data_IF_302507623688
#
_entry.id   IF_302507623688
#
_cell.length_a   1.000
_cell.length_b   1.000
_cell.length_c   1.000
_cell.angle_alpha   90.00
_cell.angle_beta   90.00
_cell.angle_gamma   90.00
#
_symmetry.space_group_name_H-M   'P 1'
#
loop_
_entity.id
_entity.type
_entity.pdbx_description
1 polymer ?
#
# COMPACT_ATOMS: atom_id res chain seq x y z
N UNK A 1 -3.86 -12.53 10.31
CA UNK A 1 -5.63 -12.92 10.08
C UNK A 1 -5.64 -13.65 9.21
N UNK A 2 -6.76 -14.60 9.50
CA UNK A 2 -7.01 -15.82 8.57
C UNK A 2 -7.49 -15.11 7.01
N UNK A 3 -6.61 -14.95 6.20
CA UNK A 3 -7.27 -13.72 4.77
C UNK A 3 -8.06 -15.13 4.12
N UNK A 4 -9.03 -15.32 3.31
CA UNK A 4 -9.65 -15.74 2.14
C UNK A 4 -9.69 -15.20 1.26
N UNK A 5 -10.17 -15.75 -0.56
CA UNK A 5 -10.89 -15.18 -1.35
C UNK A 5 -12.15 -14.15 -1.05
N UNK A 6 -12.97 -14.96 0.27
CA UNK A 6 -14.32 -14.19 0.03
C UNK A 6 -13.82 -12.48 0.99
N UNK A 7 -12.61 -13.10 1.79
CA UNK A 7 -12.94 -11.68 2.85
C UNK A 7 -12.10 -10.71 2.28
N UNK A 8 -11.20 -10.90 0.63
CA UNK A 8 -10.26 -10.21 0.02
C UNK A 8 -11.59 -9.21 -1.01
N UNK A 9 -12.73 -10.15 -1.36
CA UNK A 9 -13.54 -9.42 -2.00
C UNK A 9 -14.81 -9.00 -1.43
N UNK A 10 -15.01 -9.35 -0.18
CA UNK A 10 -15.55 -8.39 0.92
C UNK A 10 -15.12 -7.27 0.88
N UNK A 11 -13.97 -7.32 1.31
CA UNK A 11 -12.92 -6.06 1.54
C UNK A 11 -13.08 -5.06 0.32
N UNK A 12 -12.60 -5.36 -0.54
CA UNK A 12 -12.65 -4.81 -1.69
C UNK A 12 -13.99 -4.27 -2.43
N UNK A 13 -15.22 -4.75 -1.99
CA UNK A 13 -16.65 -4.00 -2.17
C UNK A 13 -16.71 -3.22 -1.20
N UNK A 14 -16.68 -3.34 0.36
CA UNK A 14 -16.50 -2.54 1.27
C UNK A 14 -15.62 -0.93 0.52
N UNK A 15 -14.49 -1.51 0.68
CA UNK A 15 -13.51 -0.65 0.22
C UNK A 15 -13.52 0.26 -0.87
N UNK A 16 -14.62 -0.28 -2.15
CA UNK A 16 -15.00 0.35 -3.65
C UNK A 16 -16.42 1.36 -3.14
N UNK A 17 -16.96 1.01 -2.05
CA UNK A 17 -18.05 2.13 -1.49
C UNK A 17 -17.77 2.83 -1.05
N UNK A 18 -16.73 3.00 -0.16
CA UNK A 18 -16.24 4.01 1.25
C UNK A 18 -15.48 4.50 0.03
N UNK A 19 -14.65 4.65 -0.71
CA UNK A 19 -13.90 4.83 -1.70
C UNK A 19 -15.01 6.06 -2.55
N UNK A 20 -15.64 5.36 -3.33
CA UNK A 20 -16.80 6.42 -3.95
C UNK A 20 -17.64 7.62 -3.30
N UNK A 21 -17.53 7.34 -2.25
CA UNK A 21 -18.70 7.82 -0.97
C UNK A 21 -17.64 8.87 -0.89
N UNK A 22 -16.30 8.71 -0.25
CA UNK A 22 -15.22 9.71 -0.13
C UNK A 22 -14.59 10.43 -1.33
N UNK A 23 -14.88 10.38 -2.30
CA UNK A 23 -14.83 10.82 -3.96
C UNK A 23 -15.68 11.76 -3.93
N UNK A 24 -16.64 11.79 -3.62
CA UNK A 24 -18.27 11.96 -3.80
C UNK A 24 -18.11 13.50 -2.70
N UNK A 25 -17.68 13.68 -1.83
CA UNK A 25 -17.34 14.22 -0.90
C UNK A 25 -16.30 15.39 -0.97
N UNK A 26 -15.95 15.32 -1.89
CA UNK A 26 -13.90 16.09 -2.14
C UNK A 26 -14.94 17.60 -2.96
N UNK A 27 -14.18 18.60 -1.79
CA UNK A 27 -14.76 20.01 -2.12
C UNK A 27 -13.71 20.24 -3.26
N UNK A 28 -12.24 20.06 -2.44
CA UNK A 28 -10.90 20.57 -2.58
C UNK A 28 -10.26 19.90 -3.34
N UNK A 29 -9.25 20.35 -4.59
CA UNK A 29 -8.63 18.87 -5.64
C UNK A 29 -7.51 18.95 -4.46
N UNK A 30 -6.55 19.36 -3.40
CA UNK A 30 -6.06 18.55 -2.29
C UNK A 30 -6.56 17.68 -1.80
N UNK A 31 -8.22 17.25 -1.45
CA UNK A 31 -8.20 16.14 -0.68
C UNK A 31 -8.86 14.61 -1.63
N UNK A 32 -8.58 15.30 -2.77
CA UNK A 32 -8.85 13.57 -3.89
C UNK A 32 -7.87 12.68 -3.84
N UNK A 33 -7.05 12.95 -3.30
CA UNK A 33 -5.63 11.83 -3.45
C UNK A 33 -6.17 11.03 -2.14
N UNK A 34 -6.20 11.55 -1.24
CA UNK A 34 -6.58 10.99 0.19
C UNK A 34 -7.87 10.53 0.29
N UNK A 35 -9.13 11.04 -0.44
CA UNK A 35 -10.35 10.63 -0.53
C UNK A 35 -10.27 9.50 -1.34
N UNK A 36 -9.30 8.76 -2.11
CA UNK A 36 -8.93 7.86 -3.28
C UNK A 36 -8.27 6.79 -2.73
N UNK A 37 -8.00 6.92 -1.31
CA UNK A 37 -6.95 5.66 -0.88
C UNK A 37 -7.88 4.51 -0.81
N UNK A 38 -9.37 4.80 -0.50
CA UNK A 38 -9.55 3.08 0.07
C UNK A 38 -10.32 2.66 -1.58
N UNK A 39 -10.02 3.48 -2.30
CA UNK A 39 -10.79 2.92 -3.95
C UNK A 39 -9.17 2.01 -4.21
N UNK A 40 -7.84 2.96 -4.20
CA UNK A 40 -6.70 2.41 -4.20
C UNK A 40 -6.39 0.95 -3.58
N UNK A 41 -6.74 0.95 -2.57
CA UNK A 41 -6.31 -0.61 -1.54
C UNK A 41 -7.63 -1.11 -1.90
N UNK A 42 -8.77 -1.06 -2.18
CA UNK A 42 -10.01 -2.22 -3.08
C UNK A 42 -9.09 -3.07 -4.04
N UNK A 43 -8.30 -1.84 -5.05
CA UNK A 43 -8.25 -2.41 -6.17
C UNK A 43 -6.95 -3.69 -5.81
N UNK A 44 -6.02 -3.16 -4.98
CA UNK A 44 -5.08 -4.18 -4.37
C UNK A 44 -5.36 -5.43 -3.73
N UNK A 45 -7.07 -5.30 -2.85
CA UNK A 45 -8.02 -6.45 -2.12
C UNK A 45 -8.31 -6.92 -3.21
N UNK A 46 -9.05 -6.54 -4.32
CA UNK A 46 -9.41 -7.49 -5.70
C UNK A 46 -8.16 -8.52 -6.13
N UNK A 47 -7.09 -7.65 -6.39
CA UNK A 47 -5.56 -8.74 -6.74
C UNK A 47 -5.18 -9.70 -6.16
N UNK A 48 -5.41 -9.37 -4.41
CA UNK A 48 -5.50 -10.54 -3.39
C UNK A 48 -6.45 -11.71 -3.17
N UNK A 49 -7.80 -10.85 -3.58
CA UNK A 49 -8.59 -12.55 -3.95
C UNK A 49 -8.09 -13.15 -4.86
N UNK A 50 -7.87 -12.38 -6.37
CA UNK A 50 -7.56 -13.20 -7.40
C UNK A 50 -5.91 -14.19 -6.73
N UNK A 51 -5.18 -13.91 -6.24
CA UNK A 51 -4.63 -14.63 -6.02
C UNK A 51 -5.37 -15.75 -5.17
N UNK A 52 -5.69 -15.99 -3.98
CA UNK A 52 -6.34 -16.93 -3.39
C UNK A 52 -6.68 -17.88 -4.26
N UNK A 53 -7.59 -17.61 -5.64
CA UNK A 53 -8.02 -18.48 -6.60
C UNK A 53 -7.42 -18.87 -7.30
N UNK A 54 -5.92 -18.34 -7.41
CA UNK A 54 -5.19 -18.90 -8.35
C UNK A 54 -4.10 -19.85 -8.09
N UNK A 55 -3.31 -19.71 -7.04
CA UNK A 55 -2.51 -19.93 -5.61
C UNK A 55 -2.73 -21.51 -5.43
N UNK A 56 -3.44 -22.53 -5.87
CA UNK A 56 -4.17 -23.86 -5.90
C UNK A 56 -3.95 -24.37 -6.97
N UNK A 57 -3.76 -23.71 -8.11
CA UNK A 57 -3.47 -24.32 -10.14
C UNK A 57 -2.52 -23.92 -10.33
N UNK A 58 -1.50 -25.19 -10.11
CA UNK A 58 -0.62 -24.87 -11.00
C UNK A 58 0.08 -24.27 -12.15
N UNK A 59 -1.31 -24.66 -13.22
CA UNK A 59 -1.16 -24.27 -14.76
C UNK A 59 -1.75 -22.39 -14.96
N UNK A 60 -1.79 -22.33 -13.92
CA UNK A 60 -2.19 -20.52 -13.92
C UNK A 60 -0.37 -20.45 -13.29
N UNK A 61 0.57 -20.47 -13.08
CA UNK A 61 1.82 -20.38 -12.81
C UNK A 61 2.19 -18.63 -13.39
N UNK A 62 1.84 -18.47 -14.57
CA UNK A 62 2.64 -17.44 -15.11
C UNK A 62 0.93 -15.62 -14.80
N UNK A 63 -0.23 -16.16 -14.69
CA UNK A 63 -1.04 -15.67 -14.04
C UNK A 63 -1.22 -15.10 -12.56
N UNK A 64 -0.37 -16.08 -11.59
CA UNK A 64 -0.05 -16.19 -10.36
C UNK A 64 1.14 -14.98 -9.95
N UNK A 65 2.21 -15.09 -10.96
CA UNK A 65 3.00 -14.48 -11.09
C UNK A 65 2.93 -12.77 -11.18
N UNK A 66 1.63 -12.50 -12.36
CA UNK A 66 1.60 -11.32 -12.98
C UNK A 66 0.96 -10.83 -11.54
N UNK A 67 0.12 -11.04 -10.84
CA UNK A 67 -1.08 -10.88 -10.08
C UNK A 67 0.14 -10.25 -8.47
N UNK A 68 0.71 -11.36 -8.36
CA UNK A 68 1.64 -11.26 -7.45
C UNK A 68 2.13 -10.38 -7.36
N UNK A 69 2.93 -9.57 -8.87
CA UNK A 69 3.74 -8.59 -8.66
C UNK A 69 3.09 -7.26 -8.81
N UNK A 70 1.59 -7.21 -9.31
CA UNK A 70 0.89 -6.19 -9.42
C UNK A 70 0.60 -6.24 -7.93
N UNK A 71 0.61 -7.13 -6.65
CA UNK A 71 -0.16 -6.52 -5.68
C UNK A 71 1.38 -6.08 -4.69
N UNK A 72 2.18 -6.77 -4.93
CA UNK A 72 3.86 -6.19 -4.56
C UNK A 72 3.81 -4.55 -4.84
N UNK A 73 3.93 -4.50 -6.05
CA UNK A 73 3.56 -2.76 -6.47
C UNK A 73 2.72 -1.85 -5.69
N UNK A 74 1.66 -2.36 -5.86
CA UNK A 74 1.10 -1.67 -4.69
C UNK A 74 1.59 -1.15 -3.09
N UNK A 75 1.88 -2.31 -2.78
CA UNK A 75 2.39 -2.71 -1.50
C UNK A 75 3.98 -1.89 -1.23
N UNK A 76 4.86 -2.16 -2.02
CA UNK A 76 6.10 -1.72 -2.13
C UNK A 76 6.47 -0.60 -2.77
N UNK A 77 5.45 -0.01 -3.75
CA UNK A 77 6.05 1.06 -4.26
C UNK A 77 4.76 2.24 -4.26
N UNK A 78 3.60 2.11 -4.35
CA UNK A 78 2.80 2.82 -4.12
C UNK A 78 2.60 3.62 -3.24
N UNK A 79 2.29 2.66 -2.02
CA UNK A 79 1.88 3.28 -0.77
C UNK A 79 2.95 4.20 0.11
N UNK A 80 4.44 4.14 -0.37
CA UNK A 80 4.91 4.71 0.68
C UNK A 80 5.35 6.19 -0.19
N UNK A 81 4.94 6.35 -1.35
CA UNK A 81 4.76 7.53 -1.82
C UNK A 81 3.15 8.03 -1.92
N UNK A 82 2.25 7.52 -2.34
CA UNK A 82 1.18 7.76 -2.25
C UNK A 82 0.65 8.26 -0.83
N UNK A 83 1.20 8.11 0.13
CA UNK A 83 0.28 8.10 1.69
C UNK A 83 1.40 9.64 1.89
N UNK A 84 2.36 9.48 2.09
CA UNK A 84 2.83 10.97 2.46
C UNK A 84 2.22 11.91 1.19
N UNK A 85 2.34 11.83 0.45
CA UNK A 85 2.03 12.84 -0.58
C UNK A 85 0.17 13.40 -0.37
N UNK A 86 -0.32 12.52 -0.25
CA UNK A 86 -2.10 12.66 0.26
C UNK A 86 -2.07 13.05 1.22
N UNK A 87 -1.00 13.44 2.28
CA UNK A 87 -1.18 13.95 3.07
C UNK A 87 -0.38 15.64 3.45
N UNK A 88 0.33 15.58 2.48
CA UNK A 88 1.20 16.64 1.79
C UNK A 88 0.42 18.15 1.37
N UNK A 89 -0.40 17.23 0.30
CA UNK A 89 -1.57 17.96 -0.42
C UNK A 89 -2.58 18.53 0.49
N UNK A 90 -3.07 17.71 2.22
CA UNK A 90 -4.19 18.70 2.50
C UNK A 90 -3.08 19.73 3.67
N UNK A 91 -2.18 19.75 3.91
CA UNK A 91 -1.26 20.47 4.59
C UNK A 91 -1.20 21.88 4.20
N UNK A 92 -1.80 22.89 5.00
CA UNK A 92 -1.45 24.52 5.05
C UNK A 92 -1.04 25.11 5.77
N UNK A 93 -0.31 24.68 6.79
CA UNK A 93 0.49 25.35 7.35
C UNK A 93 2.53 24.99 6.98
N UNK A 94 3.07 25.53 6.93
CA UNK A 94 4.30 25.53 6.41
C UNK A 94 5.22 24.59 7.17
N UNK A 95 5.12 24.51 8.75
CA UNK A 95 5.92 23.47 9.41
C UNK A 95 5.76 22.30 9.02
N UNK A 96 4.49 21.99 9.06
CA UNK A 96 4.46 20.50 8.85
C UNK A 96 4.70 20.20 6.91
N UNK A 97 4.04 21.07 6.49
CA UNK A 97 4.29 20.84 5.04
C UNK A 97 5.91 20.49 4.92
N UNK A 98 6.85 20.77 5.93
CA UNK A 98 8.49 20.61 5.14
C UNK A 98 8.49 19.48 6.58
N UNK A 99 8.02 18.97 7.16
CA UNK A 99 7.99 17.58 7.32
C UNK A 99 7.69 16.10 6.62
N UNK A 100 6.31 16.70 5.82
CA UNK A 100 5.83 15.64 4.77
C UNK A 100 6.19 15.96 3.84
N UNK A 101 6.86 17.25 3.35
CA UNK A 101 7.62 16.64 2.43
C UNK A 101 9.21 16.09 2.55
N UNK A 102 9.76 16.11 3.75
CA UNK A 102 10.78 14.76 4.33
C UNK A 102 10.43 13.52 4.22
N UNK A 103 9.07 13.63 4.65
CA UNK A 103 8.72 11.92 4.91
C UNK A 103 8.30 11.58 2.91
N UNK A 104 7.73 12.07 1.81
CA UNK A 104 7.47 11.96 0.56
C UNK A 104 9.45 11.72 0.35
N UNK A 105 10.38 12.21 0.38
CA UNK A 105 11.51 11.83 0.12
C UNK A 105 12.15 11.08 0.53
N UNK A 106 11.65 10.28 1.78
CA UNK A 106 12.22 9.44 2.63
C UNK A 106 10.96 7.76 1.85
N UNK A 107 9.94 8.33 1.70
CA UNK A 107 8.68 7.40 1.02
C UNK A 107 9.34 7.20 -0.79
N UNK A 108 9.80 8.03 -1.37
CA UNK A 108 10.66 7.64 -2.64
C UNK A 108 12.07 7.11 -2.86
N UNK A 109 12.76 7.32 -1.58
CA UNK A 109 13.78 6.47 -1.13
C UNK A 109 13.61 4.94 -0.95
N UNK A 110 12.75 4.90 -0.21
CA UNK A 110 11.80 3.81 -0.41
C UNK A 110 11.43 2.74 -0.81
N UNK A 111 10.25 3.74 -1.88
CA UNK A 111 9.82 2.28 -3.31
C UNK A 111 10.53 2.58 -4.16
N UNK A 112 12.11 3.56 -4.25
CA UNK A 112 13.03 3.35 -5.24
C UNK A 112 13.89 2.26 -5.25
N UNK A 113 14.18 2.00 -4.05
CA UNK A 113 15.11 0.73 -3.17
C UNK A 113 14.26 -0.62 -2.85
N UNK A 114 12.92 -0.71 -3.09
CA UNK A 114 11.84 -1.87 -3.07
C UNK A 114 11.93 -1.83 -4.47
N UNK A 115 11.45 -1.05 -5.23
CA UNK A 115 11.49 -1.50 -6.47
C UNK A 115 12.77 -2.31 -7.32
N UNK A 116 13.70 -1.38 -6.95
CA UNK A 116 15.27 -2.30 -7.39
C UNK A 116 15.35 -4.03 -6.95
N UNK A 117 14.98 -3.87 -5.43
CA UNK A 117 14.99 -5.38 -5.39
C UNK A 117 13.83 -5.67 -5.82
N UNK A 118 12.47 -5.80 -5.94
CA UNK A 118 11.32 -5.94 -6.71
C UNK A 118 12.06 -6.21 -8.39
N UNK A 119 12.68 -5.58 -8.83
CA UNK A 119 13.30 -5.53 -10.16
C UNK A 119 14.28 -7.20 -10.49
N UNK A 120 15.30 -6.91 -9.34
CA UNK A 120 16.61 -7.80 -9.10
C UNK A 120 15.81 -9.14 -8.77
N UNK A 121 15.35 -9.44 -7.70
CA UNK A 121 15.01 -10.90 -6.98
C UNK A 121 13.38 -10.91 -7.31
N UNK A 122 13.45 -12.20 -7.64
CA UNK A 122 12.10 -12.83 -7.69
C UNK A 122 11.60 -13.04 -6.72
N UNK A 123 10.37 -12.17 -6.67
CA UNK A 123 9.06 -12.64 -5.49
C UNK A 123 8.01 -13.55 -6.43
N UNK A 124 7.74 -14.17 -5.24
CA UNK A 124 6.81 -15.57 -5.29
C UNK A 124 6.07 -15.57 -3.78
N UNK A 125 4.23 -15.73 -4.31
CA UNK A 125 3.40 -16.14 -3.41
C UNK A 125 2.94 -17.38 -2.94
N UNK A 126 3.30 -17.65 -1.79
CA UNK A 126 2.65 -19.00 -1.32
C UNK A 126 1.45 -18.92 -0.02
N UNK A 127 0.77 -20.15 -0.36
CA UNK A 127 -0.29 -20.09 0.82
C UNK A 127 0.17 -20.71 2.19
N UNK A 128 0.59 -19.61 2.90
CA UNK A 128 1.14 -20.25 4.78
C UNK A 128 0.11 -19.92 5.21
N UNK A 129 -0.87 -21.21 5.71
CA UNK A 129 -2.01 -21.52 6.40
C UNK A 129 -3.33 -20.48 5.72
N UNK A 130 -2.69 -19.69 6.48
CA UNK A 130 -4.00 -18.67 6.63
C UNK A 130 -4.00 -17.53 5.95
N UNK A 131 -2.43 -16.92 5.19
CA UNK A 131 -2.65 -15.65 5.13
C UNK A 131 -1.53 -16.33 3.49
N UNK A 132 -1.39 -15.17 2.24
CA UNK A 132 -0.42 -15.18 1.36
C UNK A 132 0.46 -14.91 1.99
N UNK A 133 2.08 -15.53 2.08
CA UNK A 133 3.16 -14.94 2.16
C UNK A 133 3.67 -14.38 0.83
N UNK A 134 4.54 -13.59 0.78
CA UNK A 134 5.42 -12.91 -0.27
C UNK A 134 7.18 -13.04 -0.10
N UNK A 135 6.93 -14.47 -0.35
CA UNK A 135 8.64 -14.20 -0.38
C UNK A 135 9.38 -13.88 -1.31
N UNK A 136 10.34 -12.84 -0.73
CA UNK A 136 11.51 -12.05 -2.01
C UNK A 136 12.62 -12.70 -1.20
N UNK A 137 13.86 -13.09 -2.60
CA UNK A 137 14.83 -13.64 -1.79
C UNK A 137 16.11 -12.57 -1.60
N UNK A 138 15.63 -10.81 -0.88
CA UNK A 138 16.84 -10.21 -0.73
C UNK A 138 17.24 -10.31 1.07
N UNK A 139 18.81 -9.71 0.89
CA UNK A 139 19.48 -9.93 2.34
C UNK A 139 18.52 -9.54 3.58
N UNK A 140 18.59 -10.44 4.42
CA UNK A 140 17.97 -10.30 6.11
C UNK A 140 18.39 -8.75 6.97
N UNK A 141 19.66 -8.10 6.58
CA UNK A 141 19.84 -7.24 7.17
C UNK A 141 19.05 -5.63 6.70
N UNK A 142 18.79 -5.99 5.48
CA UNK A 142 17.95 -5.23 4.19
C UNK A 142 16.35 -5.09 4.74
N UNK A 143 16.06 -6.34 5.74
CA UNK A 143 14.46 -6.52 5.65
C UNK A 143 14.07 -5.66 6.65
N UNK A 144 15.39 -5.24 7.66
CA UNK A 144 14.81 -5.16 9.18
C UNK A 144 15.13 -3.51 9.05
N UNK A 145 15.62 -3.03 8.07
CA UNK A 145 16.03 -1.80 7.93
C UNK A 145 14.54 -0.88 6.76
N UNK A 146 14.49 -1.91 5.89
CA UNK A 146 13.33 -1.52 4.83
C UNK A 146 12.11 -1.31 5.66
N UNK A 147 12.00 -2.55 6.38
CA UNK A 147 10.39 -2.35 6.89
C UNK A 147 10.79 -1.18 8.32
N UNK A 148 11.19 -0.86 8.78
CA UNK A 148 11.17 0.02 9.68
C UNK A 148 10.90 1.12 8.65
N UNK A 149 12.01 1.42 7.64
CA UNK A 149 11.79 2.98 6.68
C UNK A 149 10.27 2.86 5.85
N UNK A 150 9.84 1.71 5.71
CA UNK A 150 8.30 1.74 5.29
C UNK A 150 7.35 1.74 6.59
N UNK A 151 7.81 1.61 7.48
CA UNK A 151 6.76 2.09 8.48
C UNK A 151 6.92 3.55 8.98
N UNK A 152 7.95 3.82 8.75
CA UNK A 152 7.89 5.64 9.04
C UNK A 152 7.58 6.34 7.69
N UNK A 153 7.26 5.92 6.80
CA UNK A 153 6.84 6.67 5.26
C UNK A 153 5.61 6.42 4.94
N UNK A 154 4.78 5.39 5.66
CA UNK A 154 3.28 4.74 5.75
C UNK A 154 2.42 5.16 6.86
N UNK A 155 3.21 4.79 8.03
CA UNK A 155 2.42 4.88 9.23
C UNK A 155 2.64 6.38 9.92
N UNK A 156 3.50 6.96 9.90
CA UNK A 156 3.67 8.23 10.76
C UNK A 156 3.05 9.64 10.16
N UNK A 157 2.61 9.76 8.53
CA UNK A 157 2.17 11.03 7.27
C UNK A 157 1.52 11.47 8.65
N UNK A 158 -0.11 10.50 9.12
CA UNK A 158 -1.25 11.34 9.70
C UNK A 158 -0.71 11.25 11.14
N UNK A 159 0.58 11.15 11.85
CA UNK A 159 0.58 11.90 13.71
C UNK A 159 1.04 12.47 13.42
N UNK A 160 2.02 13.41 12.28
CA UNK A 160 2.57 14.32 12.14
C UNK A 160 1.42 15.70 11.26
N UNK A 161 0.38 15.14 11.19
CA UNK A 161 -0.60 16.44 10.31
C UNK A 161 -1.17 17.07 11.57
N UNK A 162 -1.53 18.50 10.68
CA UNK A 162 -2.07 19.47 11.64
C UNK A 162 -3.51 19.08 11.96
N UNK A 163 -3.94 18.12 11.33
CA UNK A 163 -5.46 18.29 10.91
C UNK A 163 -6.02 17.51 12.02
N UNK A 164 -6.85 17.21 12.75
CA UNK A 164 -7.64 17.49 13.92
C UNK A 164 -7.82 15.68 13.70
N UNK A 165 -7.80 14.84 14.44
CA UNK A 165 -7.99 13.67 14.45
C UNK A 165 -7.35 12.71 13.22
N UNK A 166 -6.46 13.42 12.61
CA UNK A 166 -5.67 12.39 11.63
C UNK A 166 -4.92 11.33 12.25
N UNK A 167 -4.21 11.69 13.11
CA UNK A 167 -3.25 10.41 14.18
C UNK A 167 -4.06 9.24 14.51
N UNK A 168 -5.71 9.11 14.54
CA UNK A 168 -6.36 7.98 14.44
C UNK A 168 -6.28 6.71 13.45
N UNK A 169 -5.67 7.51 12.02
CA UNK A 169 -5.62 6.64 10.76
C UNK A 169 -4.19 6.13 10.29
N UNK A 170 -2.99 6.20 11.60
CA UNK A 170 -1.77 5.94 11.81
C UNK A 170 -1.85 4.46 12.62
#
# INVERSE_FOLDING_TARGET
MCFSATASFGAGIVLTAIGVASIKKVQHRSQFMFAAIPLLFAIQQFSEGILWLTLPYPDLQYFQKDTTYFFLIFAQIIWPLYVPISILLLEKQKTQENIQRLLVVIGLLVSCNLGYYLYNYKAHAEIDCYHIKYLQSYPEKFRIWGGILYGVATILPPFFSHIRRMWMLG
#
